data_IF_790724743570
#
_entry.id   IF_790724743570
#
_cell.length_a   1.000
_cell.length_b   1.000
_cell.length_c   1.000
_cell.angle_alpha   90.00
_cell.angle_beta   90.00
_cell.angle_gamma   90.00
#
_symmetry.space_group_name_H-M   'P 1'
#
loop_
_entity.id
_entity.type
_entity.pdbx_description
1 polymer ?
#
# COMPACT_ATOMS: atom_id res chain seq x y z
N UNK A 1 -0.48 19.65 -2.47
CA UNK A 1 0.14 18.33 -2.56
C UNK A 1 0.38 17.65 -1.17
N UNK A 2 1.06 19.30 -0.47
CA UNK A 2 1.51 19.49 1.21
C UNK A 2 0.92 18.53 1.99
N UNK A 3 -0.68 18.46 1.76
CA UNK A 3 -1.17 18.29 3.25
C UNK A 3 -1.63 16.41 2.51
N UNK A 4 -1.62 16.32 1.03
CA UNK A 4 -1.55 14.70 0.79
C UNK A 4 -0.63 14.11 1.63
N UNK A 5 0.75 14.39 1.04
CA UNK A 5 2.12 13.84 1.55
C UNK A 5 2.01 14.39 3.12
N UNK A 6 1.32 15.11 3.75
CA UNK A 6 1.76 15.29 5.32
C UNK A 6 0.63 13.83 5.96
N UNK A 7 -0.57 14.02 5.28
CA UNK A 7 -1.72 13.06 5.94
C UNK A 7 -1.18 11.47 5.78
N UNK A 8 -0.08 11.19 4.47
CA UNK A 8 0.29 9.81 4.23
C UNK A 8 1.13 9.45 5.22
N UNK A 9 1.78 10.33 5.28
CA UNK A 9 3.32 10.21 6.51
C UNK A 9 2.37 10.16 8.07
N UNK A 10 1.53 10.99 8.33
CA UNK A 10 0.87 10.97 9.83
C UNK A 10 0.09 9.24 9.61
N UNK A 11 -0.56 8.82 8.85
CA UNK A 11 -1.27 7.30 8.70
C UNK A 11 0.21 6.55 8.82
N UNK A 12 1.23 6.56 8.14
CA UNK A 12 2.68 5.56 8.43
C UNK A 12 2.78 5.83 9.75
N UNK A 13 3.29 6.94 10.69
CA UNK A 13 3.60 7.38 11.97
C UNK A 13 2.86 6.62 12.96
N UNK A 14 1.52 6.91 12.73
CA UNK A 14 0.60 6.59 13.38
C UNK A 14 0.26 4.82 13.93
N UNK A 15 0.39 4.10 12.84
CA UNK A 15 0.37 2.97 12.01
C UNK A 15 1.28 2.64 13.03
N UNK A 16 2.51 2.80 12.74
CA UNK A 16 3.84 2.44 13.61
C UNK A 16 4.00 2.68 15.21
N UNK A 17 3.08 3.43 15.61
CA UNK A 17 3.00 4.15 17.32
C UNK A 17 2.38 2.90 17.74
N UNK A 18 0.59 3.04 16.37
CA UNK A 18 0.18 1.74 17.24
C UNK A 18 0.65 0.41 17.42
N UNK A 19 1.18 0.15 16.47
CA UNK A 19 2.31 -1.25 16.59
C UNK A 19 2.75 -1.43 17.82
N UNK A 20 3.51 -0.65 18.15
CA UNK A 20 4.37 -0.65 19.49
C UNK A 20 3.80 -0.74 20.77
N UNK A 21 2.30 0.34 20.71
CA UNK A 21 1.27 0.17 21.53
C UNK A 21 0.50 -1.20 21.87
N UNK A 22 -0.19 -1.86 20.46
CA UNK A 22 -0.59 -2.73 20.75
C UNK A 22 -0.56 -4.09 20.81
N UNK A 23 1.23 -4.09 20.85
CA UNK A 23 1.90 -5.33 20.54
C UNK A 23 1.81 -6.27 22.09
N UNK A 24 1.70 -5.97 22.98
CA UNK A 24 1.26 -6.36 23.97
C UNK A 24 -0.01 -7.03 23.93
N UNK A 25 -1.10 -6.73 23.32
CA UNK A 25 -1.97 -6.79 23.41
C UNK A 25 -2.23 -8.44 21.98
N UNK A 26 -1.26 -8.79 21.36
CA UNK A 26 -1.04 -9.39 20.57
C UNK A 26 -1.84 -9.02 19.28
N UNK A 27 -1.69 -7.65 18.67
CA UNK A 27 -2.65 -6.79 18.01
C UNK A 27 -1.28 -6.65 16.89
N UNK A 28 -1.39 -6.74 15.66
CA UNK A 28 -0.37 -6.42 14.56
C UNK A 28 -1.04 -5.26 14.14
N UNK A 29 -0.16 -4.41 13.51
CA UNK A 29 -0.29 -2.87 12.77
C UNK A 29 0.17 -2.76 11.92
N UNK A 30 0.29 -2.98 10.33
CA UNK A 30 0.59 -2.70 9.51
C UNK A 30 0.30 -1.58 8.33
N UNK A 31 0.83 -1.67 7.44
CA UNK A 31 0.47 -0.69 6.12
C UNK A 31 1.24 -1.29 5.40
N UNK A 32 -0.38 -1.27 4.61
CA UNK A 32 0.10 -1.60 2.85
C UNK A 32 -0.06 -0.04 1.77
N UNK A 33 0.88 -0.14 1.00
CA UNK A 33 1.04 1.22 0.63
C UNK A 33 0.94 0.73 -1.18
N UNK A 34 -0.12 0.79 -2.00
CA UNK A 34 -0.31 0.40 -3.08
C UNK A 34 0.04 1.72 -4.37
N UNK A 35 0.19 1.27 -5.22
CA UNK A 35 0.60 1.96 -6.75
C UNK A 35 -0.43 2.02 -7.11
N UNK A 36 -0.48 2.63 -8.71
CA UNK A 36 -1.50 2.09 -9.63
C UNK A 36 -2.01 1.20 -9.62
N UNK A 37 -3.34 1.32 -9.54
CA UNK A 37 -4.21 -0.41 -9.53
C UNK A 37 -5.27 0.06 -10.31
N UNK A 38 -5.66 -1.36 -10.96
CA UNK A 38 -6.95 -1.08 -12.00
C UNK A 38 -8.29 -0.77 -11.05
N UNK A 39 -8.76 0.03 -10.98
CA UNK A 39 -10.06 0.60 -10.64
C UNK A 39 -10.97 1.66 -11.32
N UNK A 40 -12.17 1.97 -11.08
CA UNK A 40 -12.26 3.03 -11.33
C UNK A 40 -11.65 3.95 -11.20
N UNK A 41 -11.27 4.12 -10.13
CA UNK A 41 -10.78 5.96 -9.37
C UNK A 41 -9.34 5.77 -10.36
N UNK A 42 -9.08 4.87 -10.97
CA UNK A 42 -7.40 4.82 -12.13
C UNK A 42 -8.02 5.40 -13.22
N UNK A 43 -8.95 4.94 -13.82
CA UNK A 43 -9.62 5.40 -14.98
C UNK A 43 -9.98 7.19 -14.92
N UNK A 44 -10.88 7.16 -13.98
CA UNK A 44 -11.15 8.69 -13.32
C UNK A 44 -9.79 9.98 -13.43
N UNK A 45 -8.75 9.42 -12.45
CA UNK A 45 -7.65 10.53 -12.69
C UNK A 45 -6.77 10.07 -13.71
N UNK A 46 -6.91 9.10 -14.54
CA UNK A 46 -6.47 8.97 -16.13
C UNK A 46 -7.09 9.46 -17.28
N UNK A 47 -8.14 10.21 -17.39
CA UNK A 47 -8.84 9.91 -18.55
C UNK A 47 -9.07 8.87 -18.96
N UNK A 48 -9.15 7.79 -18.65
CA UNK A 48 -9.74 6.22 -19.57
C UNK A 48 -8.10 6.04 -19.91
N UNK A 49 -6.85 6.46 -19.60
CA UNK A 49 -6.20 5.70 -20.39
C UNK A 49 -4.82 5.31 -18.85
N UNK A 50 -5.30 4.34 -18.06
CA UNK A 50 -4.33 3.66 -16.92
C UNK A 50 -2.82 3.48 -17.33
N UNK A 51 -2.39 3.02 -18.53
CA UNK A 51 -1.62 2.83 -19.04
C UNK A 51 -0.40 3.57 -19.03
N UNK A 52 -0.85 5.12 -19.22
CA UNK A 52 0.21 6.66 -19.25
C UNK A 52 0.77 6.06 -17.27
N UNK A 53 -0.18 5.93 -16.43
CA UNK A 53 0.59 6.04 -15.08
C UNK A 53 1.41 4.42 -15.45
N UNK A 54 0.97 3.04 -15.92
CA UNK A 54 1.26 1.75 -15.66
C UNK A 54 2.80 2.12 -16.53
N UNK A 55 3.12 3.03 -17.16
CA UNK A 55 4.43 3.35 -17.90
C UNK A 55 5.81 3.20 -16.61
N UNK A 56 5.31 3.95 -15.81
CA UNK A 56 6.17 4.43 -14.80
C UNK A 56 6.29 3.37 -13.32
N UNK A 57 5.82 2.29 -14.00
CA UNK A 57 5.66 1.39 -12.70
C UNK A 57 6.88 0.19 -13.75
N UNK A 58 8.62 -0.40 -13.09
CA UNK A 58 8.94 -1.21 -13.49
C UNK A 58 8.67 -2.49 -13.77
N UNK A 59 7.40 -2.68 -13.22
CA UNK A 59 6.74 -4.48 -13.51
C UNK A 59 6.04 -3.78 -15.57
N UNK A 60 5.91 -2.77 -15.42
CA UNK A 60 5.19 -2.66 -16.92
C UNK A 60 3.99 -2.49 -17.05
N UNK A 61 3.06 -2.19 -15.74
CA UNK A 61 1.64 -2.61 -15.73
C UNK A 61 1.16 -1.54 -14.53
N UNK A 62 -0.20 -1.76 -14.64
CA UNK A 62 -0.71 -1.73 -13.15
C UNK A 62 -0.89 -2.86 -12.63
N UNK A 63 -0.84 -2.76 -10.90
CA UNK A 63 -1.52 -3.85 -10.06
C UNK A 63 -3.09 -3.78 -10.55
N UNK A 64 -3.78 -5.35 -10.46
CA UNK A 64 -4.79 -5.91 -10.20
C UNK A 64 -5.69 -5.22 -8.56
N UNK A 65 -6.55 -4.97 -8.58
CA UNK A 65 -7.56 -5.19 -7.36
C UNK A 65 -6.99 -6.71 -6.32
N UNK A 66 -7.33 -7.45 -6.77
CA UNK A 66 -6.90 -8.62 -6.61
C UNK A 66 -5.57 -9.19 -5.99
N UNK A 67 -4.92 -8.43 -7.18
CA UNK A 67 -3.10 -9.15 -6.26
C UNK A 67 -3.21 -7.54 -4.93
N UNK A 68 -3.82 -6.70 -5.12
CA UNK A 68 -3.57 -5.73 -3.73
C UNK A 68 -4.28 -6.62 -2.69
N UNK A 69 -5.52 -6.86 -2.77
CA UNK A 69 -6.33 -7.68 -2.02
C UNK A 69 -5.74 -9.00 -1.58
N UNK A 70 -4.57 -9.26 -1.93
CA UNK A 70 -3.99 -10.60 -1.79
C UNK A 70 -2.73 -10.44 -0.76
N UNK A 71 -1.98 -8.95 -1.21
CA UNK A 71 -1.02 -8.67 -0.18
C UNK A 71 -1.92 -8.58 1.58
N UNK A 72 -3.09 -7.49 0.94
CA UNK A 72 -3.93 -7.78 2.11
C UNK A 72 -4.27 -8.87 3.10
N UNK A 73 -4.86 -9.73 2.34
CA UNK A 73 -5.14 -10.70 3.13
C UNK A 73 -3.96 -11.59 3.89
N UNK A 74 -2.72 -11.68 3.16
CA UNK A 74 -1.03 -12.22 3.56
C UNK A 74 -1.11 -11.57 4.94
N UNK A 75 -0.83 -10.37 4.70
CA UNK A 75 -0.11 -9.15 5.93
C UNK A 75 -0.81 -9.56 7.15
N UNK A 76 -2.38 -9.62 7.05
CA UNK A 76 -3.44 -9.44 7.99
C UNK A 76 -3.55 -11.07 8.42
N UNK A 77 -2.89 -12.12 7.60
CA UNK A 77 -2.92 -13.50 8.83
C UNK A 77 -2.18 -13.79 9.05
N UNK A 78 -1.97 -15.37 9.61
CA UNK A 78 -0.98 -15.66 10.78
C UNK A 78 -0.48 -15.90 10.01
N UNK A 79 -0.25 -16.12 8.46
CA UNK A 79 1.19 -16.38 7.65
C UNK A 79 1.89 -15.43 8.00
N UNK A 80 1.73 -14.14 8.01
CA UNK A 80 2.77 -12.70 8.61
C UNK A 80 2.79 -13.06 9.91
N UNK A 81 2.69 -13.74 10.74
CA UNK A 81 2.81 -13.52 12.06
C UNK A 81 3.77 -12.73 13.12
N UNK A 82 4.40 -12.52 12.66
CA UNK A 82 5.85 -12.07 13.27
C UNK A 82 6.23 -10.36 12.42
N UNK A 83 5.11 -10.34 11.66
CA UNK A 83 5.24 -8.83 10.92
C UNK A 83 4.44 -7.64 11.83
N UNK A 84 5.10 -6.96 12.01
CA UNK A 84 4.58 -5.56 12.63
C UNK A 84 5.38 -4.52 12.52
N UNK A 85 4.45 -3.45 12.17
CA UNK A 85 4.90 -2.26 11.86
C UNK A 85 5.77 -2.25 11.11
N UNK A 86 5.59 -2.45 9.93
CA UNK A 86 5.56 -3.04 8.65
C UNK A 86 5.03 -1.74 7.76
N UNK A 87 5.80 -0.85 6.46
CA UNK A 87 4.90 -0.29 5.44
C UNK A 87 5.38 -1.85 4.02
N UNK A 88 4.39 -2.18 3.84
CA UNK A 88 4.41 -2.88 2.17
C UNK A 88 4.20 -2.07 1.55
N UNK A 89 5.44 -2.20 0.00
CA UNK A 89 4.78 -1.17 -0.92
C UNK A 89 3.91 -2.50 -1.92
N UNK A 90 3.38 -1.82 -2.45
CA UNK A 90 2.63 -2.84 -3.53
C UNK A 90 2.28 -2.00 -4.62
N UNK A 91 3.54 -1.98 -5.23
CA UNK A 91 3.58 -0.64 -6.50
C UNK A 91 4.01 -0.87 -7.59
N UNK A 92 4.70 -2.46 -8.02
CA UNK A 92 5.43 -2.53 -9.01
C UNK A 92 7.09 -2.13 -9.43
N UNK A 93 7.54 -2.06 -7.62
CA UNK A 93 8.81 -1.75 -7.51
C UNK A 93 9.05 -0.20 -7.81
N UNK A 94 7.87 0.69 -8.16
CA UNK A 94 7.91 2.06 -8.15
C UNK A 94 8.61 3.01 -6.89
N UNK A 95 8.74 2.69 -6.04
CA UNK A 95 9.33 3.21 -4.62
C UNK A 95 10.62 2.67 -4.00
N UNK A 96 11.35 1.36 -5.45
CA UNK A 96 12.45 0.92 -5.48
C UNK A 96 13.42 1.52 -6.09
N UNK A 97 12.93 2.75 -6.68
CA UNK A 97 14.01 3.50 -7.75
C UNK A 97 14.06 4.57 -7.23
#
# INVERSE_FOLDING_TARGET
MSIYVASKHAVEGLSKAAALDLASDHIRVNVVAPGPTLTPMLDRVTDGHPERLAQRVPLGRAGSAEELARAIAWIASDEASYVNGAVLPVNGGISAS
#
